data_IF_359091441400
#
_entry.id   IF_359091441400
#
_cell.length_a   1.000
_cell.length_b   1.000
_cell.length_c   1.000
_cell.angle_alpha   90.00
_cell.angle_beta   90.00
_cell.angle_gamma   90.00
#
_symmetry.space_group_name_H-M   'P 1'
#
loop_
_entity.id
_entity.type
_entity.pdbx_description
1 polymer ?
#
# COMPACT_ATOMS: atom_id res chain seq x y z
N UNK A 1 -4.78 18.40 14.09
CA UNK A 1 -3.84 17.93 13.04
C UNK A 1 -4.04 18.12 12.09
N UNK A 2 -5.42 18.53 10.93
CA UNK A 2 -4.92 18.28 9.68
C UNK A 2 -4.69 19.69 9.05
N UNK A 3 -4.42 20.85 9.35
CA UNK A 3 -3.75 21.87 8.55
C UNK A 3 -1.91 21.90 8.29
N UNK A 4 -1.04 21.05 9.21
CA UNK A 4 -0.05 20.73 8.98
C UNK A 4 0.53 20.12 8.35
N UNK A 5 -0.16 18.43 8.36
CA UNK A 5 -0.13 17.13 7.11
C UNK A 5 -0.80 17.77 5.89
N UNK A 6 -1.69 19.01 5.82
CA UNK A 6 -1.98 19.34 4.29
C UNK A 6 -0.67 20.31 3.76
N UNK A 7 -0.17 20.96 4.82
CA UNK A 7 1.30 21.68 4.54
C UNK A 7 2.61 20.58 3.77
N UNK A 8 2.73 19.75 4.67
CA UNK A 8 3.87 18.63 4.07
C UNK A 8 3.33 17.86 2.82
N UNK A 9 2.16 17.93 2.65
CA UNK A 9 1.46 17.23 1.50
C UNK A 9 1.70 18.09 0.05
N UNK A 10 1.27 19.56 0.20
CA UNK A 10 1.61 20.50 -0.81
C UNK A 10 3.62 20.19 -0.70
N UNK A 11 4.31 20.42 0.20
CA UNK A 11 5.68 20.17 -0.27
C UNK A 11 6.11 19.09 -1.19
N UNK A 12 5.15 18.07 -0.85
CA UNK A 12 5.50 17.12 -1.27
C UNK A 12 4.89 16.61 -2.74
N UNK A 13 3.89 17.50 -3.07
CA UNK A 13 3.55 17.64 -4.42
C UNK A 13 4.46 18.36 -5.43
N UNK A 14 4.95 19.53 -4.31
CA UNK A 14 5.80 20.01 -5.56
C UNK A 14 7.00 19.83 -5.79
N UNK A 15 7.69 19.39 -4.87
CA UNK A 15 9.17 18.09 -4.60
C UNK A 15 8.96 17.32 -6.15
N UNK A 16 7.78 16.45 -6.13
CA UNK A 16 7.15 15.33 -7.31
C UNK A 16 6.89 16.01 -8.63
N UNK A 17 6.31 16.79 -9.07
CA UNK A 17 5.25 17.13 -9.91
C UNK A 17 6.21 18.30 -10.28
N UNK A 18 7.16 19.25 -10.14
CA UNK A 18 8.01 20.07 -10.46
C UNK A 18 8.98 20.05 -10.77
N UNK A 19 9.63 19.78 -9.79
CA UNK A 19 11.01 19.08 -9.56
C UNK A 19 11.91 17.87 -9.99
N UNK A 20 10.89 16.74 -9.88
CA UNK A 20 10.83 15.62 -10.42
C UNK A 20 12.21 14.89 -9.11
N UNK A 21 11.95 15.43 -7.35
CA UNK A 21 12.70 14.98 -6.88
C UNK A 21 12.16 14.26 -5.65
N UNK A 22 12.00 12.90 -6.41
CA UNK A 22 11.15 11.87 -5.66
C UNK A 22 11.56 11.14 -4.28
N UNK A 23 13.22 10.91 -4.52
CA UNK A 23 13.96 10.64 -3.00
C UNK A 23 14.07 11.76 -2.06
N UNK A 24 13.69 13.30 -2.13
CA UNK A 24 13.74 13.80 -1.08
C UNK A 24 12.43 13.94 -0.89
N UNK A 25 11.53 13.82 -1.61
CA UNK A 25 10.38 13.96 -1.38
C UNK A 25 9.51 12.43 -0.12
N UNK A 26 10.61 11.82 -1.03
CA UNK A 26 9.94 10.36 -0.14
C UNK A 26 10.72 10.50 1.34
N UNK A 27 11.94 11.20 1.69
CA UNK A 27 12.54 11.22 3.08
C UNK A 27 11.76 12.23 3.46
N UNK A 28 10.92 13.25 3.20
CA UNK A 28 10.15 14.12 3.83
C UNK A 28 8.87 13.32 4.28
N UNK A 29 8.05 12.33 3.24
CA UNK A 29 7.12 11.96 4.15
C UNK A 29 7.55 10.71 5.34
N UNK A 30 8.54 10.12 5.38
CA UNK A 30 8.86 9.42 6.17
C UNK A 30 9.65 10.08 7.51
N UNK A 31 10.17 10.56 7.22
CA UNK A 31 9.95 11.93 8.84
C UNK A 31 9.37 12.39 9.40
N UNK A 32 8.35 12.66 8.66
CA UNK A 32 7.13 13.49 8.83
C UNK A 32 6.23 12.30 9.99
N UNK A 33 6.34 11.44 9.37
CA UNK A 33 5.42 9.85 10.30
C UNK A 33 4.10 9.82 9.07
N UNK A 34 3.89 10.74 7.90
CA UNK A 34 2.96 10.06 7.37
C UNK A 34 2.77 8.71 6.95
N UNK A 35 1.83 8.24 7.40
CA UNK A 35 0.88 7.01 6.67
C UNK A 35 0.55 7.04 5.34
N UNK A 36 0.53 5.73 5.08
CA UNK A 36 -0.29 5.82 4.01
C UNK A 36 -1.85 6.31 3.43
N UNK A 37 -2.56 6.05 4.68
CA UNK A 37 -3.77 7.07 4.57
C UNK A 37 -3.97 8.27 5.17
N UNK A 38 -3.12 9.18 4.97
CA UNK A 38 -3.06 10.30 5.44
C UNK A 38 -2.18 11.06 4.05
N UNK A 39 -1.53 10.43 3.30
CA UNK A 39 -1.30 10.50 2.02
C UNK A 39 -2.26 10.60 1.16
N UNK A 40 -3.18 9.34 1.20
CA UNK A 40 -4.22 8.77 0.29
C UNK A 40 -5.27 9.97 0.42
N UNK A 41 -5.50 10.54 1.74
CA UNK A 41 -6.56 11.76 2.10
C UNK A 41 -5.88 13.13 2.15
N UNK A 42 -4.86 13.19 2.28
CA UNK A 42 -4.50 14.50 1.32
C UNK A 42 -4.27 14.53 0.16
N UNK A 43 -4.10 13.57 -0.76
CA UNK A 43 -4.09 13.53 -2.29
C UNK A 43 -5.61 13.81 -2.83
N UNK A 44 -6.34 12.98 -1.92
CA UNK A 44 -7.75 12.99 -2.21
C UNK A 44 -8.29 15.17 -2.49
N UNK A 45 -7.96 14.95 -0.91
CA UNK A 45 -8.25 17.07 -0.46
C UNK A 45 -7.53 17.53 -0.91
N UNK A 46 -6.78 17.61 -2.13
CA UNK A 46 -5.78 18.48 -2.97
C UNK A 46 -6.36 18.16 -4.32
N UNK A 47 -6.64 17.01 -5.23
CA UNK A 47 -6.79 16.43 -6.27
C UNK A 47 -6.49 16.94 -7.31
N UNK A 48 -4.95 17.11 -7.04
CA UNK A 48 -3.59 17.89 -7.78
C UNK A 48 -2.91 16.80 -8.59
N UNK A 49 -2.78 16.08 -9.78
CA UNK A 49 -1.91 14.92 -10.39
C UNK A 49 -2.15 13.97 -9.76
N UNK A 50 -3.31 13.62 -9.70
CA UNK A 50 -3.89 12.43 -9.01
C UNK A 50 -3.24 11.23 -9.42
N UNK A 51 -2.95 10.68 -11.23
CA UNK A 51 -2.16 9.55 -11.30
C UNK A 51 -0.65 9.68 -10.82
N UNK A 52 -0.01 10.90 -10.99
CA UNK A 52 1.12 10.90 -11.02
C UNK A 52 1.53 10.62 -9.18
N UNK A 53 0.69 11.27 -8.59
CA UNK A 53 1.00 11.09 -7.02
C UNK A 53 0.66 10.12 -6.61
N UNK A 54 -0.36 9.13 -7.21
CA UNK A 54 -0.50 7.68 -6.86
C UNK A 54 0.52 6.39 -6.91
N UNK A 55 0.83 6.83 -8.07
CA UNK A 55 2.60 6.30 -8.65
C UNK A 55 3.05 6.70 -7.45
N UNK A 56 3.55 7.41 -6.99
CA UNK A 56 4.31 7.77 -5.64
C UNK A 56 4.13 7.48 -4.30
N UNK A 57 2.61 7.84 -4.25
CA UNK A 57 2.09 7.06 -3.29
C UNK A 57 2.66 5.23 -3.03
N UNK A 58 1.93 4.99 -4.06
CA UNK A 58 2.76 3.18 -4.32
C UNK A 58 4.17 2.98 -4.68
N UNK A 59 4.76 4.07 -4.27
CA UNK A 59 6.70 3.74 -4.53
C UNK A 59 7.12 3.90 -3.09
N UNK A 60 6.24 4.59 -1.95
CA UNK A 60 7.05 4.86 -0.84
C UNK A 60 6.36 3.58 -0.21
N UNK A 61 4.92 3.62 -0.36
CA UNK A 61 3.86 2.44 0.02
C UNK A 61 3.38 1.42 -0.72
N UNK A 62 4.44 0.19 -0.82
CA UNK A 62 3.82 -0.82 -1.54
C UNK A 62 3.14 -1.27 -1.35
N UNK A 63 1.78 -1.66 -1.89
CA UNK A 63 0.23 -2.03 -1.39
C UNK A 63 0.85 -3.40 -1.56
N UNK A 64 0.73 -4.16 -0.22
CA UNK A 64 0.69 -5.37 -0.19
C UNK A 64 -0.32 -6.15 -0.49
N UNK A 65 -1.11 -5.67 -2.27
CA UNK A 65 -2.09 -5.89 -2.80
C UNK A 65 -2.04 -6.81 -3.66
N UNK A 66 -0.87 -7.55 -3.75
CA UNK A 66 -0.30 -8.63 -4.88
C UNK A 66 -0.10 -9.91 -3.81
N UNK A 67 -0.05 -9.76 -2.75
CA UNK A 67 0.05 -10.80 -1.68
C UNK A 67 -1.31 -11.96 -1.95
N UNK A 68 -1.54 -12.35 -2.84
CA UNK A 68 -2.11 -13.58 -2.56
C UNK A 68 -2.10 -14.81 -1.62
N UNK A 69 -3.18 -14.71 -1.11
CA UNK A 69 -3.23 -16.42 -0.25
C UNK A 69 -2.86 -17.73 -0.92
N UNK A 70 -2.70 -17.25 -2.42
CA UNK A 70 -2.49 -18.89 -2.75
C UNK A 70 -0.44 -18.88 -3.06
N UNK A 71 0.06 -17.93 -2.71
CA UNK A 71 1.58 -17.54 -2.47
C UNK A 71 2.19 -18.04 -1.27
N UNK A 72 1.33 -18.23 -0.50
CA UNK A 72 1.76 -18.76 0.82
C UNK A 72 1.94 -20.20 1.22
N UNK A 73 2.98 -20.57 2.02
CA UNK A 73 3.83 -21.90 1.85
C UNK A 73 2.35 -22.95 2.61
N UNK A 74 1.61 -22.12 3.22
CA UNK A 74 0.62 -22.56 3.79
C UNK A 74 -1.08 -22.91 3.18
N UNK A 75 -0.55 -22.69 2.13
CA UNK A 75 -1.96 -23.05 0.62
C UNK A 75 -1.71 -24.19 0.17
N UNK A 76 -3.34 -24.73 0.12
CA UNK A 76 -2.81 -25.92 -0.70
C UNK A 76 -4.22 -26.20 -1.41
N UNK A 77 -4.47 -26.95 -2.79
CA UNK A 77 -5.58 -26.72 -3.73
C UNK A 77 -6.06 -28.27 -3.19
N UNK A 78 -7.22 -28.83 -2.57
CA UNK A 78 -7.71 -29.76 -2.32
C UNK A 78 -8.57 -30.55 -3.37
N UNK A 79 -8.51 -32.03 -3.50
CA UNK A 79 -8.97 -32.91 -4.62
C UNK A 79 -10.35 -31.99 -5.11
N UNK A 80 -10.88 -31.99 -4.50
CA UNK A 80 -12.36 -30.75 -5.03
C UNK A 80 -12.11 -29.78 -5.45
N UNK A 81 -10.93 -28.61 -5.84
CA UNK A 81 -10.49 -27.75 -6.16
C UNK A 81 -11.15 -26.77 -5.30
N UNK A 82 -11.23 -27.26 -4.09
CA UNK A 82 -11.45 -26.05 -2.86
C UNK A 82 -10.04 -25.81 -2.07
N UNK A 83 -9.66 -24.23 -1.84
CA UNK A 83 -8.50 -23.80 -1.58
C UNK A 83 -8.58 -23.92 -0.24
N UNK A 84 -7.77 -24.60 0.92
CA UNK A 84 -7.56 -24.80 1.94
C UNK A 84 -6.13 -24.11 3.08
N UNK A 85 -5.89 -23.65 3.95
CA UNK A 85 -4.90 -23.16 4.28
C UNK A 85 -4.91 -23.98 5.97
N UNK A 86 -3.30 -24.73 5.67
CA UNK A 86 -3.23 -25.90 7.05
C UNK A 86 -3.40 -25.09 8.09
N UNK A 87 -3.20 -23.71 8.19
CA UNK A 87 -2.20 -22.73 9.97
C UNK A 87 -4.21 -22.69 10.20
N UNK A 88 -4.59 -21.91 9.57
CA UNK A 88 -6.08 -21.78 9.75
C UNK A 88 -7.26 -22.92 10.03
N UNK A 89 -6.62 -24.40 9.70
CA UNK A 89 -7.41 -25.52 9.53
C UNK A 89 -8.82 -25.08 8.48
N UNK A 90 -9.20 -24.49 7.68
CA UNK A 90 -10.15 -23.82 7.02
C UNK A 90 -10.35 -23.80 5.33
N UNK A 91 -11.30 -24.23 4.68
CA UNK A 91 -11.67 -23.43 3.49
C UNK A 91 -11.72 -21.99 3.75
N UNK A 92 -10.73 -21.66 1.74
CA UNK A 92 -10.46 -20.11 2.04
C UNK A 92 -11.12 -19.87 0.85
N UNK A 93 -11.41 -18.98 0.36
CA UNK A 93 -11.98 -17.94 -1.01
C UNK A 93 -10.20 -17.32 -1.72
N UNK A 94 -10.38 -17.22 -2.58
CA UNK A 94 -9.50 -16.57 -3.79
C UNK A 94 -9.24 -15.10 -3.15
N UNK A 95 -8.70 -14.49 -1.71
CA UNK A 95 -8.83 -13.49 -1.08
C UNK A 95 -7.86 -12.76 -1.56
N UNK A 96 -7.56 -11.45 -2.51
CA UNK A 96 -6.68 -10.41 -2.54
C UNK A 96 -5.78 -10.37 -1.24
N UNK A 97 -6.32 -10.61 0.12
CA UNK A 97 -5.83 -9.97 1.23
C UNK A 97 -4.84 -11.68 1.63
N UNK A 98 -3.62 -11.26 2.32
CA UNK A 98 -2.65 -12.69 2.76
C UNK A 98 -3.43 -13.24 3.73
N UNK A 99 -3.08 -14.08 4.33
CA UNK A 99 -3.79 -14.73 6.20
C UNK A 99 -2.87 -14.04 6.93
N UNK A 100 -3.41 -14.08 8.23
CA UNK A 100 -2.47 -13.39 9.25
C UNK A 100 -1.55 -14.27 9.40
N UNK A 101 -1.01 -15.38 9.29
CA UNK A 101 -0.03 -16.24 9.20
C UNK A 101 0.50 -16.56 7.76
N UNK A 102 0.47 -15.38 7.12
CA UNK A 102 1.32 -15.37 5.61
C UNK A 102 2.39 -15.12 5.60
N UNK A 103 3.37 -17.05 5.30
CA UNK A 103 4.75 -16.58 5.14
C UNK A 103 4.56 -17.08 3.26
N UNK A 104 6.47 -16.43 2.44
CA UNK A 104 6.71 -17.04 1.23
C UNK A 104 7.20 -18.09 1.61
N UNK A 105 6.93 -19.30 0.55
CA UNK A 105 8.43 -20.22 0.37
C UNK A 105 9.83 -19.34 0.14
#
# INVERSE_FOLDING_TARGET
MGKFENGIWVAVQFLVCSHNETELAKQLVEESGLTMKDCLKAQKESGFEDVTMLEFINSIFPVDGDKHCSQCKHYEICPNYTMYCRVLQKRITARKKPCKYYEKE
#
